data_IF_997465667553
#
_entry.id   IF_997465667553
#
_cell.length_a   1.000
_cell.length_b   1.000
_cell.length_c   1.000
_cell.angle_alpha   90.00
_cell.angle_beta   90.00
_cell.angle_gamma   90.00
#
_symmetry.space_group_name_H-M   'P 1'
#
loop_
_entity.id
_entity.type
_entity.pdbx_description
1 polymer ?
#
# COMPACT_ATOMS: atom_id res chain seq x y z
N UNK A 1 16.37 8.45 -11.93
CA UNK A 1 15.89 8.86 -10.55
C UNK A 1 14.61 7.92 -11.14
N UNK A 2 14.28 6.59 -10.53
CA UNK A 2 13.82 5.68 -10.72
C UNK A 2 13.07 5.23 -9.66
N UNK A 3 11.32 5.30 -10.13
CA UNK A 3 10.21 5.44 -9.11
C UNK A 3 10.15 3.86 -9.11
N UNK A 4 10.16 3.44 -7.48
CA UNK A 4 9.59 1.60 -7.23
C UNK A 4 8.43 1.51 -6.45
N UNK A 5 7.43 0.83 -6.37
CA UNK A 5 7.01 -0.23 -5.10
C UNK A 5 7.62 0.03 -4.19
N UNK A 6 7.12 0.47 -3.13
CA UNK A 6 7.67 0.47 -1.71
C UNK A 6 8.34 -1.06 -1.24
N UNK A 7 7.11 -1.95 -1.84
CA UNK A 7 7.37 -3.22 -1.52
C UNK A 7 8.62 -4.38 -1.65
N UNK A 8 9.13 -3.37 -2.73
CA UNK A 8 10.79 -4.31 -3.54
C UNK A 8 11.74 -3.76 -2.43
N UNK A 9 12.27 -2.33 -2.54
CA UNK A 9 13.33 -1.68 -1.83
C UNK A 9 13.23 -2.19 -0.32
N UNK A 10 12.13 -2.43 0.37
CA UNK A 10 12.03 -2.77 1.97
C UNK A 10 13.09 -3.24 2.53
N UNK A 11 13.09 -4.31 1.99
CA UNK A 11 14.76 -5.36 2.03
C UNK A 11 15.86 -4.76 2.25
N UNK A 12 16.15 -3.87 1.23
CA UNK A 12 17.25 -3.36 0.57
C UNK A 12 17.27 -1.53 1.62
N UNK A 13 15.84 -1.37 1.91
CA UNK A 13 16.59 -0.03 3.09
C UNK A 13 17.02 -0.44 4.04
N UNK A 14 16.05 -1.26 4.89
CA UNK A 14 16.40 -2.20 6.08
C UNK A 14 17.92 -2.87 6.17
N UNK A 15 18.72 -3.62 5.11
CA UNK A 15 19.79 -3.70 4.95
C UNK A 15 20.89 -2.59 4.62
N UNK A 16 20.52 -0.80 4.37
CA UNK A 16 21.15 0.02 4.13
C UNK A 16 21.84 -0.01 2.55
N UNK A 17 21.54 -0.54 1.79
CA UNK A 17 21.50 -0.58 0.23
C UNK A 17 21.19 0.31 -0.53
N UNK A 18 20.27 0.47 -0.19
CA UNK A 18 19.18 1.40 -1.06
C UNK A 18 18.95 2.85 0.11
N UNK A 19 18.56 4.26 -0.10
CA UNK A 19 18.54 5.28 0.52
C UNK A 19 17.20 5.94 0.26
N UNK A 20 16.05 5.68 0.64
CA UNK A 20 15.03 6.18 0.47
C UNK A 20 15.17 7.90 0.71
N UNK A 21 14.23 8.61 -0.47
CA UNK A 21 14.63 10.06 -0.56
C UNK A 21 13.25 10.69 -0.22
N UNK A 22 12.15 9.97 -0.61
CA UNK A 22 10.61 10.97 -0.49
C UNK A 22 9.67 9.49 -1.01
N UNK A 23 8.54 9.83 -0.35
CA UNK A 23 7.39 8.39 -0.30
C UNK A 23 6.39 9.58 -1.41
N UNK A 24 5.60 9.14 -2.38
CA UNK A 24 4.99 9.48 -3.36
C UNK A 24 3.27 9.49 -2.74
N UNK A 25 3.05 9.62 -1.83
CA UNK A 25 2.28 9.84 -0.67
C UNK A 25 1.62 11.16 0.01
N UNK A 26 0.15 10.62 0.32
CA UNK A 26 -0.25 12.70 1.26
C UNK A 26 0.61 12.73 2.48
N UNK A 27 0.56 11.41 3.36
CA UNK A 27 1.51 11.54 4.83
C UNK A 27 2.69 10.42 4.77
N UNK A 28 3.31 10.59 5.78
CA UNK A 28 4.32 9.48 5.90
C UNK A 28 4.11 8.47 5.98
N UNK A 29 4.80 7.17 6.09
CA UNK A 29 4.31 5.63 5.90
C UNK A 29 4.64 5.48 7.33
N UNK A 30 3.98 5.04 8.07
CA UNK A 30 4.12 5.02 9.77
C UNK A 30 5.34 4.09 10.19
N UNK A 31 5.03 3.20 9.12
CA UNK A 31 6.66 2.10 9.02
C UNK A 31 7.96 3.35 9.06
N UNK A 32 7.90 4.16 8.22
CA UNK A 32 8.99 4.39 7.57
C UNK A 32 8.95 6.18 7.96
N UNK A 33 8.62 6.91 9.03
CA UNK A 33 8.24 8.24 9.74
C UNK A 33 9.42 8.70 9.11
N UNK A 34 10.47 8.45 8.97
CA UNK A 34 11.95 9.31 8.68
C UNK A 34 11.84 9.34 7.18
N UNK A 35 11.27 8.73 6.25
CA UNK A 35 11.41 9.96 5.06
C UNK A 35 9.99 10.34 4.75
N UNK A 36 10.76 11.49 4.00
CA UNK A 36 9.70 12.27 3.84
C UNK A 36 8.94 12.51 2.62
N UNK A 37 7.87 13.15 2.77
CA UNK A 37 6.67 12.97 1.54
C UNK A 37 7.22 13.91 0.11
N UNK A 38 6.75 13.49 -1.13
CA UNK A 38 7.25 14.43 -2.36
C UNK A 38 6.84 16.05 -1.91
N UNK A 39 5.68 16.06 -1.33
CA UNK A 39 4.84 17.42 -1.15
C UNK A 39 5.63 17.82 0.10
N UNK A 40 6.23 17.29 1.05
CA UNK A 40 7.35 17.90 2.31
C UNK A 40 8.71 18.72 1.87
N UNK A 41 9.10 17.91 0.09
CA UNK A 41 10.20 18.18 -0.03
C UNK A 41 10.30 19.44 -1.40
N UNK A 42 9.11 19.62 -1.86
CA UNK A 42 8.86 20.86 -2.70
C UNK A 42 8.25 20.45 -4.42
N UNK A 43 7.63 19.20 -3.87
CA UNK A 43 6.67 18.79 -5.14
C UNK A 43 5.40 18.56 -4.66
N UNK A 44 4.44 19.76 -4.34
CA UNK A 44 3.08 19.51 -3.99
C UNK A 44 1.69 19.10 -5.05
N UNK A 45 1.34 17.87 -4.52
CA UNK A 45 0.44 17.17 -5.48
C UNK A 45 0.63 16.21 -5.83
N UNK A 46 2.48 15.84 -5.96
CA UNK A 46 2.91 14.85 -6.41
C UNK A 46 2.51 13.36 -5.61
N UNK A 47 1.44 12.54 -6.27
CA UNK A 47 1.20 11.66 -5.80
C UNK A 47 1.01 10.35 -6.32
N UNK A 48 1.27 9.15 -5.68
CA UNK A 48 1.74 7.94 -6.50
C UNK A 48 1.28 6.64 -6.06
N UNK A 49 0.12 6.75 -5.49
CA UNK A 49 -0.24 5.24 -4.69
C UNK A 49 -0.30 3.95 -5.40
N UNK A 50 -0.13 2.96 -5.62
CA UNK A 50 -0.16 1.97 -5.80
C UNK A 50 -1.15 1.20 -5.44
N UNK A 51 -2.42 0.50 -5.99
CA UNK A 51 -3.46 -0.03 -5.29
C UNK A 51 -3.87 -1.53 -6.20
N UNK A 52 -4.20 -2.61 -5.39
CA UNK A 52 -4.19 -4.04 -6.01
C UNK A 52 -5.77 -3.77 -5.46
N UNK A 53 -6.59 -4.31 -6.74
CA UNK A 53 -7.41 -5.19 -6.36
C UNK A 53 -7.82 -6.31 -7.11
N UNK A 54 -8.96 -7.26 -6.27
CA UNK A 54 -9.70 -8.58 -7.11
C UNK A 54 -10.45 -8.25 -8.11
N UNK A 55 -10.43 -9.17 -9.36
CA UNK A 55 -11.64 -8.86 -10.10
C UNK A 55 -12.07 -10.51 -10.20
N UNK A 56 -13.55 -10.32 -10.73
CA UNK A 56 -14.27 -12.00 -10.79
C UNK A 56 -14.14 -11.97 -12.65
N UNK A 57 -14.52 -13.16 -13.34
CA UNK A 57 -14.57 -13.59 -14.59
C UNK A 57 -16.49 -12.52 -15.16
N UNK A 58 -16.35 -12.42 -16.35
CA UNK A 58 -17.99 -11.90 -16.66
C UNK A 58 -18.91 -13.23 -16.16
N UNK A 59 -20.41 -12.59 -15.78
CA UNK A 59 -21.18 -13.70 -15.47
C UNK A 59 -21.49 -14.33 -14.73
N UNK A 60 -20.53 -13.84 -13.58
CA UNK A 60 -20.52 -14.21 -12.04
C UNK A 60 -21.98 -14.01 -11.52
N UNK A 61 -22.88 -14.69 -10.92
CA UNK A 61 -23.97 -14.14 -9.89
C UNK A 61 -23.77 -12.76 -9.27
N UNK A 62 -24.34 -11.77 -8.93
CA UNK A 62 -24.58 -10.99 -8.12
C UNK A 62 -24.23 -11.59 -6.45
N UNK A 63 -25.25 -12.44 -6.20
CA UNK A 63 -24.65 -13.27 -5.05
C UNK A 63 -24.01 -13.61 -4.57
N UNK A 64 -22.73 -14.48 -5.77
CA UNK A 64 -20.95 -14.62 -5.16
C UNK A 64 -20.83 -13.88 -5.31
N UNK A 65 -20.65 -12.52 -6.36
CA UNK A 65 -20.07 -11.36 -5.88
C UNK A 65 -20.10 -10.49 -4.52
N UNK A 66 -21.21 -10.72 -3.86
CA UNK A 66 -21.67 -10.29 -2.53
C UNK A 66 -21.14 -11.20 -1.68
N UNK A 67 -21.19 -12.17 -1.39
CA UNK A 67 -20.30 -12.86 -0.93
C UNK A 67 -18.89 -12.86 -0.75
N UNK A 68 -18.15 -12.96 -1.88
CA UNK A 68 -16.54 -12.31 -2.23
C UNK A 68 -16.77 -11.41 -1.73
N UNK A 69 -16.89 -9.96 -2.03
CA UNK A 69 -16.86 -8.64 -0.98
C UNK A 69 -16.66 -8.91 0.41
N UNK A 70 -18.13 -9.68 0.83
CA UNK A 70 -18.23 -9.64 2.64
C UNK A 70 -16.75 -10.37 2.97
N UNK A 71 -16.34 -11.46 2.02
CA UNK A 71 -15.00 -11.78 3.08
C UNK A 71 -14.13 -11.41 2.62
N UNK A 72 -13.76 -10.46 1.43
CA UNK A 72 -12.70 -10.00 1.26
C UNK A 72 -12.56 -8.39 2.16
N UNK A 73 -13.93 -7.98 2.46
CA UNK A 73 -13.81 -6.54 3.38
C UNK A 73 -13.33 -7.40 4.86
N UNK A 74 -13.90 -8.46 5.41
CA UNK A 74 -13.56 -9.36 6.74
C UNK A 74 -12.18 -10.07 6.71
N UNK A 75 -11.80 -10.48 5.96
CA UNK A 75 -10.30 -10.54 5.59
C UNK A 75 -9.33 -9.56 5.91
N UNK A 76 -9.73 -8.48 5.27
CA UNK A 76 -8.38 -7.71 5.74
C UNK A 76 -8.82 -6.85 6.73
N UNK A 77 -9.81 -6.48 7.13
CA UNK A 77 -10.60 -6.10 8.72
C UNK A 77 -9.51 -6.64 9.76
N UNK A 78 -9.38 -8.00 9.34
CA UNK A 78 -8.57 -9.02 10.24
C UNK A 78 -7.18 -8.27 10.81
N UNK A 79 -6.84 -8.50 12.01
CA UNK A 79 -5.36 -7.57 12.66
C UNK A 79 -4.08 -8.07 11.80
N UNK A 80 -3.96 -9.78 11.49
CA UNK A 80 -2.96 -10.37 11.59
C UNK A 80 -2.84 -10.31 9.86
N UNK A 81 -3.86 -9.78 9.09
CA UNK A 81 -3.88 -9.45 7.63
C UNK A 81 -3.18 -7.75 7.45
N UNK A 82 -3.53 -6.75 8.10
CA UNK A 82 -3.47 -5.36 8.46
C UNK A 82 -1.59 -5.24 8.92
N UNK A 83 -1.38 -6.54 9.94
CA UNK A 83 0.19 -6.16 10.29
C UNK A 83 1.14 -6.97 9.03
N UNK A 84 0.50 -7.87 8.80
CA UNK A 84 0.96 -8.64 6.72
C UNK A 84 1.47 -7.24 6.13
N UNK A 85 0.15 -7.09 5.70
CA UNK A 85 0.32 -5.85 4.97
C UNK A 85 1.18 -4.28 5.13
N UNK A 86 1.36 -4.18 6.36
CA UNK A 86 2.46 -3.30 6.99
C UNK A 86 3.58 -3.64 6.88
N UNK A 87 4.05 -5.14 7.17
CA UNK A 87 5.20 -5.35 7.04
C UNK A 87 5.79 -5.55 5.46
N UNK A 88 4.81 -5.23 4.54
CA UNK A 88 4.70 -5.43 3.03
C UNK A 88 4.99 -4.11 3.18
N UNK A 89 4.73 -3.00 3.11
CA UNK A 89 5.08 -1.52 3.23
C UNK A 89 3.58 -0.84 2.32
N UNK A 90 2.31 -1.82 2.21
CA UNK A 90 1.36 -1.47 1.71
C UNK A 90 0.09 -1.19 2.86
N UNK A 91 -0.51 -0.03 2.47
CA UNK A 91 -1.28 0.36 3.62
C UNK A 91 -2.89 -0.21 3.50
N UNK A 92 -3.57 -0.61 4.09
CA UNK A 92 -5.26 -1.34 3.96
C UNK A 92 -5.60 0.00 4.34
N UNK A 93 -6.78 0.77 3.04
CA UNK A 93 -7.12 1.69 3.32
C UNK A 93 -8.22 1.45 4.60
N UNK A 94 -8.20 2.12 5.30
CA UNK A 94 -9.14 2.31 6.45
C UNK A 94 -11.13 2.21 6.12
N UNK A 95 -11.56 1.63 6.91
CA UNK A 95 -13.16 1.53 6.44
C UNK A 95 -13.84 2.89 5.80
#
# INVERSE_FOLDING_TARGET
MSWFNITIPLGMMKAGRVHALAVAADARLPQHADVPTLGEVGFPGMRAAQWVAAFAPAGVPAEIIATLHTAFVAAMSAPEMQEAFARGGMLVPGP
#
